data_IF_094452651504
#
_entry.id   IF_094452651504
#
_cell.length_a   1.000
_cell.length_b   1.000
_cell.length_c   1.000
_cell.angle_alpha   90.00
_cell.angle_beta   90.00
_cell.angle_gamma   90.00
#
_symmetry.space_group_name_H-M   'P 1'
#
loop_
_entity.id
_entity.type
_entity.pdbx_description
1 polymer ?
#
# COMPACT_ATOMS: atom_id res chain seq x y z
N UNK A 1 -26.73 -11.86 1.18
CA UNK A 1 -25.48 -11.79 0.88
C UNK A 1 -24.68 -10.37 -0.19
N UNK A 2 -23.87 -9.90 0.42
CA UNK A 2 -23.53 -8.58 -0.01
C UNK A 2 -22.84 -8.83 -0.83
N UNK A 3 -23.11 -8.16 -2.48
CA UNK A 3 -22.66 -8.60 -3.61
C UNK A 3 -21.88 -7.46 -4.29
N UNK A 4 -20.20 -7.62 -4.45
CA UNK A 4 -19.27 -7.05 -4.78
C UNK A 4 -19.47 -6.73 -6.30
N UNK A 5 -19.49 -5.53 -7.05
CA UNK A 5 -19.63 -5.43 -8.59
C UNK A 5 -17.80 -5.59 -8.77
N UNK A 6 -17.47 -5.95 -10.22
CA UNK A 6 -16.15 -5.99 -10.29
C UNK A 6 -15.70 -4.48 -10.39
N UNK A 7 -16.39 -3.44 -10.96
CA UNK A 7 -15.84 -2.00 -10.73
C UNK A 7 -15.93 -1.72 -9.17
N UNK A 8 -16.61 -2.00 -8.21
CA UNK A 8 -16.25 -1.82 -6.77
C UNK A 8 -14.62 -2.44 -6.42
N UNK A 9 -14.62 -3.54 -6.91
CA UNK A 9 -13.49 -4.15 -6.66
C UNK A 9 -11.83 -3.17 -7.42
N UNK A 10 -11.91 -2.67 -8.10
CA UNK A 10 -11.03 -1.95 -8.69
C UNK A 10 -10.86 -0.93 -7.85
N UNK A 11 -11.73 -0.65 -6.54
CA UNK A 11 -11.37 0.28 -5.66
C UNK A 11 -10.30 -0.23 -4.22
N UNK A 12 -10.58 -1.68 -4.54
CA UNK A 12 -9.90 -2.44 -3.37
C UNK A 12 -8.63 -2.72 -3.43
N UNK A 13 -8.40 -2.50 -5.07
CA UNK A 13 -6.71 -2.56 -5.33
C UNK A 13 -6.60 -1.10 -5.38
N UNK A 14 -6.95 -0.29 -5.91
CA UNK A 14 -6.31 1.21 -5.59
C UNK A 14 -5.98 1.44 -4.01
N UNK A 15 -6.98 1.29 -3.53
CA UNK A 15 -6.99 1.25 -1.67
C UNK A 15 -5.90 0.65 -1.03
N UNK A 16 -5.39 -0.28 -1.35
CA UNK A 16 -4.83 -1.57 -0.88
C UNK A 16 -2.72 -1.22 -0.91
N UNK A 17 -2.56 -0.44 -1.98
CA UNK A 17 -1.28 -0.02 -3.21
C UNK A 17 -0.84 1.07 -3.39
N UNK A 18 -1.68 2.34 -3.72
CA UNK A 18 -1.61 3.71 -3.70
C UNK A 18 -0.78 4.53 -2.95
N UNK A 19 -0.57 4.44 -1.38
CA UNK A 19 -0.16 5.24 -0.62
C UNK A 19 1.56 4.94 -0.19
N UNK A 20 1.84 3.34 -0.45
CA UNK A 20 3.15 2.70 0.39
C UNK A 20 4.27 3.71 -0.56
N UNK A 21 4.62 3.57 -1.77
CA UNK A 21 5.29 4.28 -2.42
C UNK A 21 5.97 5.30 -2.31
N UNK A 22 4.32 6.56 -2.75
CA UNK A 22 4.64 7.57 -2.48
C UNK A 22 4.96 8.29 -0.80
N UNK A 23 4.32 7.21 0.09
CA UNK A 23 4.39 8.28 1.20
C UNK A 23 6.19 7.81 1.82
N UNK A 24 6.62 6.89 1.66
CA UNK A 24 8.31 6.91 1.97
C UNK A 24 9.14 6.84 0.71
N UNK A 25 9.00 7.57 -0.28
CA UNK A 25 9.40 7.67 -1.79
C UNK A 25 10.78 7.25 -1.49
N UNK A 26 11.41 7.97 -0.39
CA UNK A 26 13.11 8.24 -0.25
C UNK A 26 13.65 7.19 -0.07
N UNK A 27 12.86 5.47 0.32
CA UNK A 27 13.61 4.54 0.60
C UNK A 27 13.89 3.84 -0.83
N UNK A 28 12.77 3.81 -1.28
CA UNK A 28 13.31 4.33 -3.42
C UNK A 28 14.39 4.99 -3.73
N UNK A 29 14.27 6.24 -3.79
CA UNK A 29 15.03 7.10 -3.69
C UNK A 29 16.54 7.03 -3.72
N UNK A 30 16.42 6.75 -2.57
CA UNK A 30 17.77 6.85 -2.46
C UNK A 30 18.52 5.67 -2.52
N UNK A 31 18.20 4.67 -2.93
CA UNK A 31 18.89 3.49 -4.00
C UNK A 31 18.83 3.46 -5.62
N UNK A 32 17.73 4.18 -6.02
CA UNK A 32 17.59 4.27 -7.41
C UNK A 32 18.04 5.97 -8.11
N UNK A 33 18.09 6.76 -6.86
CA UNK A 33 18.47 7.68 -7.66
C UNK A 33 17.56 8.34 -8.20
N UNK A 34 17.60 9.28 -9.23
CA UNK A 34 17.02 10.00 -10.05
C UNK A 34 16.30 9.02 -10.89
N UNK A 35 16.73 7.76 -11.37
CA UNK A 35 16.44 6.81 -12.30
C UNK A 35 15.18 6.16 -11.58
N UNK A 36 14.56 6.53 -10.32
CA UNK A 36 13.92 5.45 -9.67
C UNK A 36 12.35 5.52 -10.13
N UNK A 37 11.77 6.56 -11.27
CA UNK A 37 10.67 6.31 -11.78
C UNK A 37 10.49 5.18 -12.86
N UNK A 38 11.32 5.29 -13.76
CA UNK A 38 12.29 4.17 -14.54
C UNK A 38 12.02 2.56 -14.05
N UNK A 39 13.00 2.84 -12.72
CA UNK A 39 13.01 1.59 -11.88
C UNK A 39 11.12 1.03 -11.72
N UNK A 40 10.53 2.07 -11.49
CA UNK A 40 9.41 2.16 -10.76
C UNK A 40 8.53 1.70 -11.98
N UNK A 41 8.64 2.18 -13.19
CA UNK A 41 8.34 1.51 -14.28
C UNK A 41 8.27 0.24 -14.77
N UNK A 42 9.56 -0.34 -14.55
CA UNK A 42 10.33 -2.26 -14.76
C UNK A 42 9.22 -2.76 -13.55
N UNK A 43 9.39 -2.44 -12.52
CA UNK A 43 8.84 -3.61 -10.99
C UNK A 43 7.10 -3.02 -11.28
N UNK A 44 6.46 -1.90 -12.10
CA UNK A 44 5.40 -2.20 -12.60
C UNK A 44 4.29 -2.95 -13.32
N UNK A 45 5.28 -3.55 -14.22
CA UNK A 45 5.84 -4.37 -15.80
C UNK A 45 5.61 -5.55 -15.46
N UNK A 46 6.63 -5.95 -14.49
CA UNK A 46 6.69 -7.45 -13.85
C UNK A 46 5.83 -7.88 -12.71
N UNK A 47 5.30 -6.74 -11.47
CA UNK A 47 3.95 -7.25 -11.26
C UNK A 47 3.11 -7.18 -11.81
N UNK A 48 2.94 -6.49 -12.76
CA UNK A 48 1.32 -6.55 -13.61
C UNK A 48 0.93 -7.88 -14.09
N UNK A 49 1.99 -8.24 -14.62
CA UNK A 49 2.09 -9.64 -15.21
C UNK A 49 1.73 -11.08 -14.03
N UNK A 50 2.37 -10.58 -13.14
CA UNK A 50 1.85 -11.84 -12.21
C UNK A 50 0.93 -12.16 -11.31
N UNK A 51 0.06 -10.06 -11.23
CA UNK A 51 -0.98 -10.35 -10.60
C UNK A 51 -1.78 -10.80 -11.56
N UNK A 52 -1.86 -10.01 -13.20
CA UNK A 52 -2.94 -10.77 -13.64
C UNK A 52 -3.20 -12.02 -14.11
N UNK A 53 -2.15 -12.52 -14.15
CA UNK A 53 -1.81 -14.24 -13.82
C UNK A 53 -2.85 -14.80 -12.42
N UNK A 54 -2.67 -13.78 -11.45
CA UNK A 54 -3.57 -14.94 -10.39
C UNK A 54 -4.99 -14.51 -10.19
N UNK A 55 -5.32 -13.00 -10.94
CA UNK A 55 -6.67 -12.69 -11.26
C UNK A 55 -7.14 -14.29 -12.11
N UNK A 56 -6.46 -14.30 -13.38
CA UNK A 56 -6.91 -15.26 -14.36
C UNK A 56 -7.31 -16.71 -13.88
N UNK A 57 -6.49 -17.25 -13.50
CA UNK A 57 -6.84 -18.19 -12.15
C UNK A 57 -7.74 -18.25 -10.94
N UNK A 58 -8.10 -17.34 -10.78
CA UNK A 58 -9.34 -16.84 -9.39
C UNK A 58 -10.46 -16.77 -10.29
N UNK A 59 -10.12 -16.38 -11.66
CA UNK A 59 -11.17 -16.19 -12.44
C UNK A 59 -12.34 -17.58 -12.26
N UNK A 60 -11.66 -19.10 -12.21
CA UNK A 60 -12.67 -20.60 -12.76
C UNK A 60 -13.63 -20.47 -11.27
N UNK A 61 -13.99 -19.66 -10.74
CA UNK A 61 -14.79 -19.88 -9.42
C UNK A 61 -14.23 -20.13 -8.21
N UNK A 62 -13.12 -20.55 -8.02
CA UNK A 62 -12.33 -20.74 -6.89
C UNK A 62 -12.08 -19.95 -6.07
N UNK A 63 -12.21 -20.01 -4.54
CA UNK A 63 -11.51 -18.92 -3.93
C UNK A 63 -9.81 -18.91 -3.58
N UNK A 64 -9.43 -18.13 -3.66
CA UNK A 64 -8.35 -18.46 -2.79
C UNK A 64 -7.96 -18.93 -1.67
N UNK A 65 -8.53 -18.78 -1.03
CA UNK A 65 -8.71 -20.14 0.20
C UNK A 65 -8.51 -21.47 -0.24
N UNK A 66 -9.61 -21.75 -0.74
CA UNK A 66 -10.05 -23.10 -1.47
C UNK A 66 -8.52 -23.52 -2.16
N UNK A 67 -8.71 -22.68 -3.20
CA UNK A 67 -7.07 -23.15 -3.94
C UNK A 67 -5.87 -23.72 -2.65
N UNK A 68 -5.61 -22.62 -1.62
CA UNK A 68 -4.57 -23.08 -1.10
C UNK A 68 -4.44 -24.96 -0.01
N UNK A 69 -5.85 -24.80 0.24
CA UNK A 69 -6.66 -26.03 1.22
C UNK A 69 -6.21 -27.07 0.59
N UNK A 70 -6.77 -27.11 -0.96
CA UNK A 70 -6.89 -28.45 -1.67
C UNK A 70 -5.10 -28.96 -2.56
N UNK A 71 -4.18 -28.29 -1.45
CA UNK A 71 -2.99 -28.17 -1.44
C UNK A 71 -2.38 -29.04 -0.53
N UNK A 72 -3.42 -29.66 0.57
CA UNK A 72 -3.27 -30.32 1.80
C UNK A 72 -2.71 -29.65 2.88
N UNK A 73 -1.41 -30.68 3.80
CA UNK A 73 -0.94 -29.93 4.77
C UNK A 73 0.33 -28.87 3.96
N UNK A 74 0.27 -28.52 3.04
CA UNK A 74 1.47 -27.56 2.61
C UNK A 74 0.79 -26.48 1.92
N UNK A 75 -0.04 -26.87 1.14
CA UNK A 75 -1.33 -25.19 1.33
C UNK A 75 -1.69 -24.76 2.46
N UNK A 76 -1.55 -25.14 3.51
CA UNK A 76 -2.14 -24.57 4.62
C UNK A 76 -0.85 -23.71 5.07
N UNK A 77 0.37 -24.26 5.20
CA UNK A 77 1.44 -23.70 5.71
C UNK A 77 1.45 -22.22 4.80
N UNK A 78 1.35 -22.69 3.23
CA UNK A 78 1.00 -21.36 2.40
C UNK A 78 0.28 -20.22 2.74
N UNK A 79 -1.00 -20.97 3.14
CA UNK A 79 -2.39 -19.96 3.74
C UNK A 79 -2.11 -19.02 4.97
N UNK A 80 -1.06 -19.66 5.74
CA UNK A 80 -0.14 -19.27 6.99
C UNK A 80 0.53 -17.74 6.53
N UNK A 81 1.70 -18.38 5.88
CA UNK A 81 2.07 -17.53 5.19
C UNK A 81 1.96 -16.48 4.38
N UNK A 82 0.80 -16.80 3.70
CA UNK A 82 -0.22 -15.22 3.01
C UNK A 82 -0.17 -14.55 4.19
N UNK A 83 -1.08 -15.36 4.92
CA UNK A 83 -2.10 -14.36 6.02
C UNK A 83 -0.78 -13.29 6.70
N UNK A 84 0.26 -14.39 6.92
CA UNK A 84 0.96 -13.30 7.94
C UNK A 84 1.62 -11.91 7.12
N UNK A 85 1.70 -12.00 5.51
CA UNK A 85 1.75 -10.87 4.87
C UNK A 85 1.15 -9.90 4.99
N UNK A 86 -0.31 -9.83 5.41
CA UNK A 86 -1.60 -8.90 6.14
C UNK A 86 -1.27 -8.29 7.16
N UNK A 87 -0.50 -9.12 8.08
CA UNK A 87 -0.72 -8.81 9.71
C UNK A 87 0.83 -7.94 8.95
N UNK A 88 2.04 -8.04 8.22
CA UNK A 88 3.06 -7.08 7.75
C UNK A 88 2.27 -5.84 7.52
N UNK A 89 1.57 -5.76 6.42
CA UNK A 89 1.01 -4.78 5.73
C UNK A 89 0.22 -3.89 7.28
N UNK A 90 -0.60 -4.55 8.16
CA UNK A 90 -1.46 -3.53 9.37
C UNK A 90 -0.54 -3.39 10.12
N UNK A 91 1.42 -3.68 10.07
CA UNK A 91 2.47 -3.05 10.87
C UNK A 91 3.17 -1.88 10.37
N UNK A 92 2.75 -2.47 8.98
CA UNK A 92 3.34 -0.96 8.18
C UNK A 92 2.39 0.24 7.85
N UNK A 93 1.20 0.09 7.88
CA UNK A 93 0.22 1.01 7.92
C UNK A 93 -0.18 1.81 9.09
N UNK A 94 0.25 1.49 10.50
CA UNK A 94 -0.16 1.45 11.53
C UNK A 94 1.69 2.58 11.99
N UNK A 95 2.30 1.57 11.59
CA UNK A 95 3.82 2.66 11.79
C UNK A 95 4.02 3.79 11.24
N UNK A 96 3.60 3.63 9.88
CA UNK A 96 4.04 4.80 8.70
C UNK A 96 3.23 6.24 8.76
N UNK A 97 1.97 5.88 9.27
CA UNK A 97 1.06 6.68 9.30
C UNK A 97 1.50 7.39 10.57
N UNK A 98 1.42 6.66 11.46
CA UNK A 98 1.63 7.23 13.16
C UNK A 98 3.30 7.89 12.70
N UNK A 99 4.26 7.40 12.79
CA UNK A 99 5.45 8.16 12.53
C UNK A 99 5.70 9.32 11.51
N UNK A 100 4.63 9.35 10.39
CA UNK A 100 4.21 10.38 9.13
C UNK A 100 3.77 11.82 10.22
N UNK A 101 2.79 11.43 10.64
CA UNK A 101 2.25 12.32 11.74
C UNK A 101 2.75 12.96 13.02
N UNK A 102 3.15 12.17 13.75
CA UNK A 102 4.45 12.44 14.86
C UNK A 102 5.54 13.49 13.67
N UNK A 103 6.09 13.02 12.64
CA UNK A 103 7.43 13.95 12.54
C UNK A 103 7.08 14.85 11.36
N UNK A 104 5.90 14.50 11.08
CA UNK A 104 5.56 15.91 10.64
C UNK A 104 4.45 17.44 11.03
N UNK A 105 3.77 16.97 11.69
CA UNK A 105 3.00 17.48 12.42
C UNK A 105 2.85 18.21 14.20
N UNK A 106 3.13 17.12 14.85
CA UNK A 106 3.34 16.57 15.54
C UNK A 106 4.26 16.04 16.80
N UNK A 107 5.92 16.68 16.72
CA UNK A 107 6.96 16.98 17.61
C UNK A 107 6.57 16.58 18.74
N UNK A 108 5.77 16.86 19.39
CA UNK A 108 5.80 17.29 20.86
C UNK A 108 5.10 15.84 21.64
N UNK A 109 3.77 15.47 20.70
CA UNK A 109 3.20 14.32 20.95
C UNK A 109 3.83 13.04 20.93
N UNK A 110 3.96 12.28 21.85
CA UNK A 110 4.91 10.56 21.52
C UNK A 110 3.54 9.87 20.11
N UNK A 111 4.30 9.10 19.69
CA UNK A 111 4.30 8.35 18.29
C UNK A 111 2.99 7.43 19.27
N UNK A 112 2.93 6.93 20.15
CA UNK A 112 1.81 6.25 20.89
C UNK A 112 0.48 6.41 20.61
N UNK A 113 0.51 7.61 20.85
CA UNK A 113 -0.77 8.49 21.10
C UNK A 113 -1.69 8.24 19.40
N UNK A 114 -0.38 8.50 19.17
CA UNK A 114 -1.33 8.40 17.76
C UNK A 114 -1.61 7.36 16.84
N UNK A 115 -0.57 6.12 17.38
CA UNK A 115 -1.21 4.71 16.98
C UNK A 115 -2.33 4.54 17.76
N UNK A 116 -2.28 4.76 19.18
CA UNK A 116 -3.79 4.39 19.72
C UNK A 116 -5.19 5.06 19.54
N UNK A 117 -4.74 6.20 18.72
CA UNK A 117 -6.61 6.79 17.95
C UNK A 117 -6.69 5.88 16.79
N UNK A 118 -5.54 5.70 15.83
CA UNK A 118 -5.30 5.31 14.53
C UNK A 118 -6.13 3.73 14.62
N UNK A 119 -5.70 2.93 15.88
CA UNK A 119 -6.13 1.36 16.21
C UNK A 119 -7.54 1.66 16.67
N UNK A 120 -7.95 2.51 17.93
CA UNK A 120 -9.34 2.51 17.85
C UNK A 120 -10.47 2.59 16.91
N UNK A 121 -9.86 3.70 15.87
CA UNK A 121 -10.93 4.08 14.73
C UNK A 121 -10.83 2.74 14.15
N UNK A 122 -10.03 2.00 13.48
CA UNK A 122 -9.78 1.00 12.40
C UNK A 122 -10.30 0.00 13.48
N UNK A 123 -10.52 -0.63 14.94
CA UNK A 123 -11.38 -1.30 15.28
C UNK A 123 -12.90 -0.66 15.32
N UNK A 124 -13.11 0.25 15.67
CA UNK A 124 -14.60 0.48 15.23
C UNK A 124 -14.82 0.50 13.59
N UNK A 125 -13.95 0.49 12.78
CA UNK A 125 -14.66 0.10 11.78
C UNK A 125 -14.73 -1.35 11.37
N UNK A 126 -13.68 -1.89 11.74
CA UNK A 126 -13.47 -3.68 11.53
C UNK A 126 -14.98 -4.69 12.30
N UNK A 127 -15.15 -3.78 13.31
CA UNK A 127 -16.49 -4.48 14.22
C UNK A 127 -17.90 -4.23 12.72
N UNK A 128 -17.81 -3.24 11.87
CA UNK A 128 -18.98 -3.12 11.12
C UNK A 128 -18.88 -4.26 10.23
N UNK A 129 -20.07 -3.83 9.29
CA UNK A 129 -20.97 -5.09 8.32
C UNK A 129 -19.46 -4.97 6.52
N UNK A 130 -19.75 -5.84 6.44
CA UNK A 130 -18.77 -5.36 4.43
C UNK A 130 -19.12 -4.62 4.17
N UNK A 131 -20.97 -3.96 3.62
CA UNK A 131 -21.19 -3.08 3.42
C UNK A 131 -20.56 -1.58 3.67
N UNK A 132 -21.09 -1.54 4.52
CA UNK A 132 -19.93 -0.20 5.51
C UNK A 132 -18.32 -0.35 5.27
N UNK A 133 -17.55 -1.32 5.24
CA UNK A 133 -16.57 -1.07 4.55
C UNK A 133 -16.36 -0.74 3.30
N UNK A 134 -17.05 -1.46 2.51
CA UNK A 134 -17.26 -1.19 1.11
C UNK A 134 -17.31 0.20 0.44
N UNK A 135 -18.40 0.92 1.45
CA UNK A 135 -18.85 2.39 1.24
C UNK A 135 -17.67 2.86 1.48
N UNK A 136 -16.65 2.96 2.63
CA UNK A 136 -16.11 3.76 3.19
C UNK A 136 -14.87 3.58 2.10
N UNK A 137 -14.20 2.56 1.62
CA UNK A 137 -13.11 2.35 0.89
C UNK A 137 -13.88 3.16 -0.76
N UNK A 138 -15.09 3.24 -1.00
CA UNK A 138 -15.04 3.87 -2.61
C UNK A 138 -15.18 5.02 -1.89
N UNK A 139 -15.87 5.94 -1.51
CA UNK A 139 -15.59 7.42 -0.77
C UNK A 139 -14.27 8.21 -0.41
N UNK A 140 -13.59 7.04 0.42
CA UNK A 140 -12.08 7.99 0.00
C UNK A 140 -11.12 7.29 -0.94
N UNK A 141 -11.50 6.44 -1.04
CA UNK A 141 -10.11 6.48 -2.91
C UNK A 141 -10.62 7.17 -3.49
N UNK A 142 -11.95 7.61 -3.55
CA UNK A 142 -12.27 8.94 -4.86
C UNK A 142 -11.77 9.76 -4.25
N UNK A 143 -12.62 10.21 -3.05
CA UNK A 143 -11.85 11.96 -2.87
C UNK A 143 -9.86 11.52 -2.71
N UNK A 144 -9.55 10.60 -2.04
CA UNK A 144 -7.80 10.71 -1.96
C UNK A 144 -7.18 10.89 -4.04
N UNK A 145 -8.41 10.33 -4.78
CA UNK A 145 -7.85 10.50 -6.03
C UNK A 145 -7.91 11.70 -6.47
N UNK A 146 -9.31 12.36 -6.13
CA UNK A 146 -9.33 13.95 -6.49
C UNK A 146 -8.37 14.66 -5.37
N UNK A 147 -7.80 14.98 -4.26
CA UNK A 147 -7.01 15.30 -3.53
C UNK A 147 -5.22 14.78 -4.39
N UNK A 148 -5.44 13.68 -5.06
CA UNK A 148 -3.89 13.53 -5.70
C UNK A 148 -3.89 14.61 -7.32
N UNK A 149 -4.72 14.60 -7.71
CA UNK A 149 -4.60 15.47 -8.86
C UNK A 149 -4.54 16.71 -8.66
N UNK A 150 -5.60 17.58 -7.65
CA UNK A 150 -5.60 18.94 -7.13
C UNK A 150 -3.74 18.95 -6.78
N UNK A 151 -3.22 18.11 -5.79
CA UNK A 151 -2.18 18.57 -5.10
C UNK A 151 -0.96 18.70 -6.97
N UNK A 152 -0.98 17.68 -7.97
CA UNK A 152 -0.17 17.12 -8.69
C UNK A 152 -0.37 18.85 -10.01
N UNK A 153 -1.81 19.33 -10.10
CA UNK A 153 -1.66 20.28 -10.66
C UNK A 153 -1.05 21.14 -10.20
N UNK A 154 -1.29 21.88 -8.62
CA UNK A 154 -0.82 23.11 -8.09
C UNK A 154 0.99 22.63 -7.64
N UNK A 155 1.46 21.74 -7.40
CA UNK A 155 2.85 21.36 -7.58
C UNK A 155 3.66 21.97 -8.98
N UNK A 156 3.29 21.46 -9.81
CA UNK A 156 3.75 21.54 -11.67
C UNK A 156 4.50 23.18 -11.62
N UNK A 157 3.92 24.37 -11.18
CA UNK A 157 4.65 25.51 -11.18
C UNK A 157 5.96 25.27 -10.82
N UNK A 158 6.45 24.47 -9.97
CA UNK A 158 7.98 24.56 -9.15
C UNK A 158 8.60 23.35 -9.26
N UNK A 159 8.18 22.84 -10.33
CA UNK A 159 8.94 21.65 -11.18
C UNK A 159 10.18 21.79 -12.03
N UNK A 160 11.44 21.35 -11.59
CA UNK A 160 12.94 21.56 -12.03
C UNK A 160 12.94 20.33 -13.11
N UNK A 161 12.80 20.23 -14.30
CA UNK A 161 12.45 18.18 -14.90
C UNK A 161 13.86 18.19 -15.42
N UNK A 162 14.77 19.76 -15.07
CA UNK A 162 16.81 19.14 -15.06
C UNK A 162 16.96 18.08 -14.32
N UNK A 163 16.01 17.98 -12.98
CA UNK A 163 16.92 16.63 -12.12
C UNK A 163 16.47 15.25 -12.42
N UNK A 164 15.82 15.22 -13.36
CA UNK A 164 15.41 14.23 -13.89
C UNK A 164 16.77 13.53 -15.04
N UNK A 165 17.63 14.78 -15.27
CA UNK A 165 18.53 14.56 -16.47
C UNK A 165 20.24 14.05 -15.70
N UNK A 166 21.26 13.60 -16.39
CA UNK A 166 21.03 12.52 -17.41
C UNK A 166 20.52 11.06 -17.25
N UNK A 167 19.82 10.60 -17.65
CA UNK A 167 18.79 9.32 -17.72
C UNK A 167 19.73 8.29 -17.43
N UNK A 168 19.79 7.44 -16.87
CA UNK A 168 20.63 5.70 -16.65
C UNK A 168 22.20 6.02 -16.55
N UNK A 169 22.44 7.35 -16.86
CA UNK A 169 24.10 7.77 -17.20
C UNK A 169 24.94 6.57 -16.03
N UNK A 170 24.74 6.03 -14.87
CA UNK A 170 25.71 4.89 -14.01
C UNK A 170 25.46 3.21 -14.84
N UNK A 171 24.47 3.28 -15.60
CA UNK A 171 23.56 1.75 -16.02
C UNK A 171 22.86 1.02 -14.53
N UNK A 172 22.83 -0.45 -14.73
CA UNK A 172 22.31 -0.92 -13.72
C UNK A 172 23.31 -1.47 -12.68
N UNK A 173 23.18 -0.58 -11.16
CA UNK A 173 23.81 -1.26 -10.34
C UNK A 173 22.89 -2.08 -8.90
N UNK A 174 24.06 -2.69 -8.47
CA UNK A 174 23.52 -3.58 -7.36
C UNK A 174 21.96 -2.36 -7.03
N UNK A 175 22.14 -1.44 -6.31
CA UNK A 175 21.31 -0.74 -5.89
C UNK A 175 20.20 -0.56 -6.17
N UNK A 176 20.26 -0.31 -7.63
CA UNK A 176 18.71 -0.39 -8.97
C UNK A 176 18.20 -1.40 -8.45
N UNK A 177 18.95 -2.42 -8.52
CA UNK A 177 17.87 -3.88 -9.03
C UNK A 177 17.77 -4.41 -7.41
N UNK A 178 18.04 -4.07 -6.09
CA UNK A 178 17.47 -4.05 -5.01
C UNK A 178 16.10 -2.98 -4.82
N UNK A 179 16.18 -1.91 -5.37
CA UNK A 179 15.14 -0.72 -5.32
C UNK A 179 13.84 -1.44 -6.56
N UNK A 180 14.38 -2.28 -7.37
CA UNK A 180 13.19 -3.05 -8.43
C UNK A 180 12.21 -3.72 -7.39
N UNK A 181 13.20 -4.30 -6.87
CA UNK A 181 12.97 -5.88 -5.54
C UNK A 181 11.91 -5.33 -4.57
N UNK A 182 12.54 -3.97 -4.00
CA UNK A 182 11.13 -3.44 -3.21
C UNK A 182 10.36 -2.69 -3.64
N UNK A 183 10.56 -2.04 -4.97
CA UNK A 183 9.28 -1.86 -5.45
C UNK A 183 7.98 -2.53 -5.69
N UNK A 184 9.12 -3.96 -6.26
CA UNK A 184 7.55 -5.12 -6.88
C UNK A 184 7.28 -5.79 -5.08
N UNK A 185 7.72 -6.05 -3.85
CA UNK A 185 7.32 -6.28 -2.33
C UNK A 185 6.34 -4.76 -2.04
N UNK A 186 6.31 -3.64 -2.18
CA UNK A 186 5.12 -2.79 -2.07
C UNK A 186 4.02 -3.23 -2.58
N UNK A 187 4.11 -3.50 -4.26
CA UNK A 187 3.27 -3.43 -5.04
C UNK A 187 2.05 -4.21 -4.43
N UNK A 188 3.07 -5.76 -4.27
CA UNK A 188 2.55 -6.70 -3.88
C UNK A 188 1.29 -6.52 -3.13
N UNK A 189 1.27 -5.80 -2.33
CA UNK A 189 -0.24 -4.97 -1.25
C UNK A 189 -1.30 -4.83 -1.82
N UNK A 190 -1.44 -5.41 -3.14
CA UNK A 190 -2.25 -5.21 -4.22
C UNK A 190 -2.76 -7.10 -3.78
N UNK A 191 -2.38 -7.97 -3.75
CA UNK A 191 -2.58 -9.05 -3.29
C UNK A 191 -3.69 -9.05 -2.31
N UNK A 192 -3.92 -8.15 -1.36
CA UNK A 192 -4.97 -7.85 -0.12
C UNK A 192 -6.13 -8.13 -0.91
N UNK A 193 -6.41 -7.40 -2.12
CA UNK A 193 -7.63 -7.82 -2.83
C UNK A 193 -8.07 -8.90 -3.06
N UNK A 194 -7.46 -10.05 -2.92
CA UNK A 194 -7.68 -11.63 -3.17
C UNK A 194 -8.63 -12.10 -2.53
N UNK A 195 -8.65 -12.42 -1.40
CA UNK A 195 -9.34 -12.88 -0.62
C UNK A 195 -11.02 -12.44 -0.50
N UNK A 196 -11.41 -11.09 -1.12
CA UNK A 196 -12.72 -10.33 -1.80
C UNK A 196 -13.42 -10.66 -2.72
N UNK A 197 -12.69 -11.62 -4.07
CA UNK A 197 -12.92 -11.90 -4.94
C UNK A 197 -14.33 -12.59 -4.71
N UNK A 198 -14.25 -13.46 -3.52
CA UNK A 198 -15.04 -14.32 -2.96
C UNK A 198 -16.93 -13.56 -3.16
N UNK A 199 -16.80 -12.34 -2.70
CA UNK A 199 -18.35 -11.33 -2.84
C UNK A 199 -18.17 -11.01 -4.17
N UNK A 200 -17.67 -11.46 -5.46
CA UNK A 200 -17.95 -10.87 -6.47
C UNK A 200 -19.05 -11.19 -6.90
N UNK A 201 -20.58 -10.78 -7.22
CA UNK A 201 -21.26 -11.99 -7.91
C UNK A 201 -21.42 -11.80 -9.07
N UNK A 202 -20.58 -11.21 -9.74
CA UNK A 202 -19.71 -11.71 -10.92
C UNK A 202 -18.77 -11.25 -11.53
N UNK A 203 -18.03 -12.64 -12.22
CA UNK A 203 -16.75 -12.06 -12.44
C UNK A 203 -16.40 -11.70 -14.36
N UNK A 204 -17.39 -11.24 -14.64
CA UNK A 204 -17.37 -11.10 -15.83
C UNK A 204 -16.79 -9.39 -16.02
N UNK A 205 -15.69 -9.14 -16.42
CA UNK A 205 -14.97 -8.03 -16.98
C UNK A 205 -13.61 -7.30 -15.94
N UNK A 206 -13.58 -8.92 -14.60
CA UNK A 206 -12.96 -8.97 -13.58
C UNK A 206 -11.50 -7.96 -14.23
N UNK A 207 -10.85 -9.20 -15.21
CA UNK A 207 -9.20 -9.01 -15.33
C UNK A 207 -9.53 -7.40 -16.16
N UNK A 208 -10.47 -6.83 -16.77
CA UNK A 208 -10.74 -5.29 -17.35
C UNK A 208 -10.85 -4.32 -16.51
N UNK A 209 -11.41 -4.54 -15.38
CA UNK A 209 -11.81 -3.57 -14.52
C UNK A 209 -10.21 -3.61 -13.36
N UNK A 210 -9.72 -4.46 -12.99
CA UNK A 210 -8.21 -4.75 -12.32
C UNK A 210 -7.16 -3.98 -13.22
N UNK A 211 -7.30 -4.35 -14.27
CA UNK A 211 -6.09 -4.04 -15.22
C UNK A 211 -5.75 -2.69 -15.20
N UNK A 212 -7.59 -1.73 -15.39
CA UNK A 212 -7.26 -0.22 -15.20
C UNK A 212 -6.87 0.59 -14.09
N UNK A 213 -7.42 -0.56 -13.20
CA UNK A 213 -7.36 0.38 -11.42
C UNK A 213 -5.76 0.33 -11.09
N UNK A 214 -4.80 -1.22 -11.62
CA UNK A 214 -3.36 -1.02 -11.71
C UNK A 214 -3.06 0.09 -12.39
N UNK A 215 -3.60 0.37 -13.78
CA UNK A 215 -2.83 1.40 -14.37
C UNK A 215 -2.89 2.89 -13.80
N UNK A 216 -4.37 3.11 -13.06
CA UNK A 216 -4.62 4.15 -13.07
C UNK A 216 -3.14 4.35 -11.57
N UNK A 217 -3.33 3.34 -10.76
CA UNK A 217 -2.51 3.21 -9.92
C UNK A 217 -0.70 3.59 -9.93
N UNK A 218 -0.57 2.67 -11.32
CA UNK A 218 0.84 3.08 -11.46
C UNK A 218 1.10 4.66 -11.90
N UNK A 219 0.34 5.06 -13.07
CA UNK A 219 0.12 6.20 -13.20
C UNK A 219 0.62 7.80 -11.81
N UNK A 220 -0.55 7.32 -11.09
CA UNK A 220 -0.41 8.40 -9.75
C UNK A 220 0.89 7.89 -8.96
N UNK A 221 1.47 6.61 -8.92
CA UNK A 221 2.80 6.37 -8.36
C UNK A 221 3.75 6.94 -8.99
N UNK A 222 3.85 6.89 -10.25
CA UNK A 222 4.93 7.25 -11.31
C UNK A 222 5.20 8.88 -11.60
N UNK A 223 3.68 9.08 -11.27
CA UNK A 223 3.65 10.91 -11.56
C UNK A 223 4.32 11.80 -10.24
N UNK A 224 3.70 10.90 -8.81
CA UNK A 224 4.73 11.14 -7.75
C UNK A 224 5.86 11.46 -7.70
N UNK A 225 6.66 10.18 -7.89
CA UNK A 225 8.12 9.96 -8.08
C UNK A 225 8.96 10.83 -9.03
N UNK A 226 8.31 10.89 -10.19
CA UNK A 226 8.94 12.51 -11.00
C UNK A 226 8.89 13.74 -10.18
N UNK A 227 7.51 14.37 -9.97
CA UNK A 227 7.15 15.05 -8.86
C UNK A 227 8.30 15.19 -8.09
N UNK A 228 8.41 14.81 -7.11
CA UNK A 228 9.37 14.04 -6.18
C UNK A 228 10.71 14.79 -6.11
N UNK A 229 11.75 13.87 -7.42
CA UNK A 229 12.63 14.17 -7.55
C UNK A 229 12.62 15.74 -8.43
N UNK A 230 11.59 16.11 -9.86
CA UNK A 230 11.87 17.08 -10.34
C UNK A 230 11.89 18.39 -9.25
N UNK A 231 11.14 18.44 -8.23
CA UNK A 231 11.04 19.42 -7.43
C UNK A 231 12.15 19.65 -6.58
N UNK A 232 12.84 18.53 -5.52
CA UNK A 232 13.77 17.74 -4.41
C UNK A 232 14.96 17.90 -5.08
N UNK A 233 15.28 17.66 -6.21
CA UNK A 233 16.46 16.74 -6.89
C UNK A 233 16.66 15.33 -6.09
N UNK A 234 17.76 14.51 -6.75
CA UNK A 234 17.95 13.21 -6.57
C UNK A 234 18.23 13.00 -4.85
N UNK A 235 18.92 13.81 -5.00
CA UNK A 235 19.63 13.22 -3.27
C UNK A 235 19.00 14.01 -1.94
N UNK A 236 18.42 15.12 -2.37
CA UNK A 236 17.69 15.97 -1.53
C UNK A 236 16.52 14.76 -1.16
N UNK A 237 15.95 14.29 -2.57
CA UNK A 237 14.82 13.62 -2.05
C UNK A 237 14.93 12.29 -1.64
N UNK A 238 16.57 11.51 -2.09
CA UNK A 238 16.47 10.65 -0.99
C UNK A 238 16.88 10.43 0.53
N UNK A 239 16.80 11.66 0.81
CA UNK A 239 17.52 12.22 2.04
C UNK A 239 16.50 12.70 3.23
N UNK A 240 15.67 13.26 3.04
CA UNK A 240 14.22 13.37 4.09
C UNK A 240 13.46 12.11 3.73
N UNK A 241 12.71 12.05 5.22
CA UNK A 241 12.44 10.90 5.28
C UNK A 241 10.39 10.70 5.17
N UNK A 242 9.83 11.60 4.55
CA UNK A 242 8.82 12.36 3.87
C UNK A 242 8.86 12.94 2.80
N UNK A 243 9.23 13.16 1.52
CA UNK A 243 9.74 13.95 0.82
C UNK A 243 8.48 14.71 0.26
N UNK A 244 7.45 14.17 -0.03
CA UNK A 244 6.05 14.72 -0.48
C UNK A 244 5.17 15.12 0.35
N UNK A 245 5.73 15.38 1.52
CA UNK A 245 5.13 15.94 3.00
C UNK A 245 5.71 17.72 2.41
N UNK A 246 7.12 17.76 2.28
CA UNK A 246 8.30 18.33 2.10
C UNK A 246 7.61 20.05 0.93
N UNK A 247 7.24 18.83 -0.09
CA UNK A 247 6.52 19.08 -1.46
C UNK A 247 5.19 19.89 -1.02
N UNK A 248 4.49 19.24 -0.37
CA UNK A 248 3.08 19.87 -0.01
C UNK A 248 3.36 21.26 0.43
N UNK A 249 4.30 21.22 1.42
CA UNK A 249 3.95 22.80 2.12
C UNK A 249 4.80 23.91 0.95
N UNK A 250 5.17 23.85 0.06
CA UNK A 250 5.38 24.56 -1.06
C UNK A 250 3.81 25.17 -1.69
N UNK A 251 3.07 24.50 -1.29
CA UNK A 251 1.68 24.71 -2.29
C UNK A 251 0.75 25.94 -1.52
N UNK A 252 1.20 27.11 -1.66
CA UNK A 252 0.62 28.28 -1.16
C UNK A 252 -0.66 28.87 -2.38
N UNK A 253 -1.66 28.73 -1.89
CA UNK A 253 -3.04 29.71 -2.18
C UNK A 253 -2.99 30.96 -2.08
N UNK A 254 -3.24 31.95 -2.86
CA UNK A 254 -3.09 33.50 -2.47
C UNK A 254 -1.66 33.55 -2.18
N UNK A 255 -0.84 33.57 -1.76
CA UNK A 255 0.64 33.96 -0.86
C UNK A 255 0.31 33.62 0.16
N UNK A 256 -0.49 32.90 1.43
CA UNK A 256 -0.91 33.16 2.40
C UNK A 256 -1.65 32.14 3.02
N UNK A 257 -2.18 31.19 2.26
CA UNK A 257 -2.73 30.03 2.40
C UNK A 257 -2.10 28.79 2.26
N UNK A 258 -1.43 27.94 3.14
CA UNK A 258 -0.75 26.91 2.98
C UNK A 258 -2.12 25.43 3.07
N UNK A 259 -2.35 25.16 2.07
CA UNK A 259 -3.38 24.42 1.35
C UNK A 259 -2.98 22.69 1.41
N UNK A 260 -1.16 23.12 1.00
CA UNK A 260 -1.13 21.67 0.51
C UNK A 260 -1.02 20.63 1.67
N UNK A 261 -0.67 20.76 3.00
CA UNK A 261 -0.71 20.07 4.23
C UNK A 261 -1.82 19.70 4.37
N UNK A 262 -2.77 20.26 4.10
CA UNK A 262 -3.83 19.56 4.52
C UNK A 262 -4.42 18.50 3.48
N UNK A 263 -4.13 19.46 2.35
CA UNK A 263 -4.31 17.46 1.50
C UNK A 263 -3.39 16.89 1.74
N UNK A 264 -2.55 16.80 1.58
CA UNK A 264 -1.24 15.84 2.29
C UNK A 264 -1.98 14.58 3.28
N UNK A 265 -2.08 15.95 4.30
CA UNK A 265 -2.56 15.04 5.52
C UNK A 265 -3.78 14.27 6.00
N UNK A 266 -4.86 14.90 5.14
CA UNK A 266 -5.96 14.04 4.35
C UNK A 266 -6.13 12.97 3.48
N UNK A 267 -4.92 12.70 2.55
CA UNK A 267 -5.11 11.87 1.68
C UNK A 267 -4.04 10.50 2.30
N UNK A 268 -3.08 10.73 3.63
CA UNK A 268 -2.07 9.91 4.25
C UNK A 268 -2.93 9.07 5.25
N UNK A 269 -3.89 9.89 6.32
CA UNK A 269 -4.76 9.49 6.76
C UNK A 269 -5.74 8.41 6.33
N UNK A 270 -6.28 8.98 5.52
CA UNK A 270 -7.24 8.13 4.41
C UNK A 270 -6.68 7.32 4.17
N UNK A 271 -5.80 6.82 3.06
CA UNK A 271 -5.24 5.72 2.59
C UNK A 271 -4.50 5.02 3.68
N UNK A 272 -3.53 5.24 4.61
CA UNK A 272 -3.01 4.30 5.37
C UNK A 272 -4.20 3.51 6.29
N UNK A 273 -5.41 4.33 6.34
CA UNK A 273 -6.27 3.60 7.12
C UNK A 273 -7.18 2.62 6.58
N UNK A 274 -7.48 2.64 4.95
CA UNK A 274 -7.56 2.27 4.40
C UNK A 274 -7.07 1.23 4.04
N UNK A 275 -5.85 0.82 3.87
CA UNK A 275 -5.01 0.12 3.84
C UNK A 275 -4.81 -0.94 4.95
N UNK A 276 -4.71 -0.40 6.22
CA UNK A 276 -4.88 -1.45 7.42
C UNK A 276 -6.08 -2.26 7.25
N UNK A 277 -7.53 -1.86 7.22
CA UNK A 277 -8.54 -2.26 7.15
C UNK A 277 -8.51 -3.10 6.30
N UNK A 278 -8.19 -3.18 4.87
CA UNK A 278 -8.72 -3.89 4.06
C UNK A 278 -7.39 -5.39 4.39
N UNK A 279 -6.41 -4.79 5.25
CA UNK A 279 -5.37 -6.01 5.32
C UNK A 279 -5.74 -6.54 6.50
N UNK A 280 -6.34 -6.31 7.60
CA UNK A 280 -7.17 -6.74 8.73
C UNK A 280 -8.70 -7.44 8.86
N UNK A 281 -9.50 -6.73 7.85
CA UNK A 281 -10.52 -7.46 7.38
C UNK A 281 -10.42 -8.85 6.78
N UNK A 282 -9.04 -9.19 5.66
CA UNK A 282 -8.84 -10.24 4.94
C UNK A 282 -8.06 -11.08 5.57
N UNK A 283 -7.71 -11.06 7.16
CA UNK A 283 -7.52 -12.14 7.70
C UNK A 283 -8.64 -12.13 8.29
N UNK A 284 -9.84 -11.72 8.94
CA UNK A 284 -11.15 -12.29 9.38
C UNK A 284 -11.68 -12.93 8.28
N UNK A 285 -11.64 -12.52 7.07
CA UNK A 285 -12.10 -13.15 6.11
C UNK A 285 -11.46 -15.02 5.96
N UNK A 286 -10.42 -14.91 5.69
CA UNK A 286 -9.73 -16.29 5.52
C UNK A 286 -10.17 -17.01 6.69
N UNK A 287 -9.46 -16.51 7.98
CA UNK A 287 -10.44 -17.24 9.17
C UNK A 287 -11.37 -17.28 10.05
N UNK A 288 -12.75 -16.92 8.98
CA UNK A 288 -13.70 -16.76 9.96
C UNK A 288 -14.49 -18.04 10.41
N UNK A 289 -14.00 -19.27 10.07
CA UNK A 289 -14.51 -20.57 10.53
C UNK A 289 -13.24 -20.75 12.03
N UNK A 290 -12.72 -20.08 12.29
CA UNK A 290 -11.65 -20.06 13.51
C UNK A 290 -12.36 -19.32 14.62
N UNK A 291 -12.37 -17.86 13.75
CA UNK A 291 -12.66 -16.79 14.71
C UNK A 291 -14.19 -16.61 15.27
N UNK A 292 -14.33 -17.30 16.37
CA UNK A 292 -15.74 -17.30 17.19
C UNK A 292 -16.22 -16.12 18.02
N UNK A 293 -15.44 -15.36 18.28
CA UNK A 293 -15.58 -13.99 18.57
C UNK A 293 -14.44 -12.98 17.92
N UNK A 294 -15.37 -11.96 16.58
CA UNK A 294 -14.87 -10.87 16.24
C UNK A 294 -14.08 -10.38 16.90
N UNK A 295 -15.05 -9.29 18.09
CA UNK A 295 -14.39 -7.75 19.18
C UNK A 295 -13.13 -8.18 19.72
N UNK A 296 -13.39 -9.61 20.22
CA UNK A 296 -12.11 -9.98 21.04
C UNK A 296 -11.15 -10.61 19.93
N UNK A 297 -11.00 -10.79 18.91
CA UNK A 297 -10.22 -10.93 18.18
C UNK A 297 -9.58 -9.62 17.48
N UNK A 298 -10.23 -8.80 17.56
CA UNK A 298 -10.13 -7.02 16.99
C UNK A 298 -9.06 -6.88 17.83
N UNK A 299 -9.02 -7.16 19.12
CA UNK A 299 -8.79 -6.26 20.43
C UNK A 299 -7.22 -6.75 20.55
N UNK A 300 -7.33 -7.95 20.64
CA UNK A 300 -5.94 -9.05 20.41
C UNK A 300 -5.04 -8.80 19.57
N UNK A 301 -5.63 -8.68 18.25
CA UNK A 301 -4.77 -8.06 16.44
C UNK A 301 -4.21 -6.56 16.89
N UNK A 302 -5.43 -5.43 17.22
CA UNK A 302 -4.43 -4.30 17.32
C UNK A 302 -3.54 -4.14 18.35
N UNK A 303 -4.05 -5.26 19.75
CA UNK A 303 -2.92 -4.94 20.93
C UNK A 303 -1.57 -5.40 20.36
N UNK A 304 -1.39 -6.82 19.36
CA UNK A 304 -0.21 -6.91 18.67
C UNK A 304 -0.03 -5.65 18.01
N UNK A 305 -0.27 -5.56 17.28
CA UNK A 305 -0.16 -4.67 16.23
C UNK A 305 0.41 -2.97 16.33
N UNK A 306 0.15 -3.01 18.15
CA UNK A 306 0.68 -1.43 18.19
C UNK A 306 1.55 -1.93 19.24
N UNK A 307 1.93 -2.77 19.68
CA UNK A 307 3.07 -3.32 20.18
C UNK A 307 4.30 -3.63 19.03
N UNK A 308 3.88 -3.75 18.18
CA UNK A 308 5.02 -4.33 17.06
C UNK A 308 5.71 -2.81 16.90
N UNK A 309 4.61 -1.97 16.50
CA UNK A 309 4.17 -0.94 15.42
C UNK A 309 4.90 0.44 16.65
N UNK A 310 4.77 0.45 17.87
CA UNK A 310 5.37 0.89 18.92
C UNK A 310 7.17 0.54 19.00
N UNK A 311 7.10 -0.64 18.91
CA UNK A 311 8.24 -0.78 18.72
C UNK A 311 8.98 -0.28 17.86
N UNK A 312 9.10 -0.74 16.60
CA UNK A 312 9.82 -0.07 15.33
C UNK A 312 10.28 1.22 15.13
N UNK A 313 8.71 2.15 16.09
CA UNK A 313 9.22 3.52 15.26
C UNK A 313 9.57 4.26 16.30
N UNK A 314 10.45 3.98 17.48
CA UNK A 314 10.87 4.46 18.47
C UNK A 314 12.09 5.80 17.94
N UNK A 315 12.69 4.72 16.94
CA UNK A 315 13.66 5.77 16.10
C UNK A 315 13.51 5.38 14.78
N UNK A 316 13.29 6.96 14.25
CA UNK A 316 13.00 6.90 12.87
C UNK A 316 13.84 6.52 11.77
N UNK A 317 15.20 6.47 12.01
CA UNK A 317 16.08 6.08 11.18
C UNK A 317 16.01 4.91 11.00
N UNK A 318 16.27 3.90 12.11
CA UNK A 318 15.72 2.64 11.87
C UNK A 318 14.58 2.14 11.22
N UNK A 319 13.86 2.90 11.95
CA UNK A 319 11.99 2.83 11.14
C UNK A 319 12.00 2.47 9.81
N UNK A 320 13.10 3.76 9.08
CA UNK A 320 13.25 3.72 7.68
C UNK A 320 13.83 2.39 6.70
N UNK A 321 15.15 2.03 7.79
CA UNK A 321 15.93 0.41 7.49
C UNK A 321 14.67 -0.63 7.79
N UNK A 322 13.74 -0.70 8.59
CA UNK A 322 12.79 -1.78 8.82
C UNK A 322 11.69 -1.51 7.97
N UNK A 323 11.42 -0.38 7.53
CA UNK A 323 10.28 -0.58 5.64
C UNK A 323 11.14 -1.02 4.49
N UNK A 324 12.23 -0.78 4.27
CA UNK A 324 13.22 -1.97 3.66
C UNK A 324 12.28 -3.69 3.89
N UNK A 325 13.02 -3.87 5.09
CA UNK A 325 13.10 -5.23 5.53
C UNK A 325 11.40 -5.95 5.11
N UNK A 326 10.36 -4.98 5.48
CA UNK A 326 8.96 -5.09 5.42
C UNK A 326 8.58 -5.44 4.03
N UNK A 327 9.26 -4.77 3.05
CA UNK A 327 8.94 -4.83 1.73
C UNK A 327 9.32 -6.30 1.06
N UNK A 328 10.50 -7.02 1.18
CA UNK A 328 10.97 -8.03 1.13
C UNK A 328 10.09 -9.02 1.62
N UNK A 329 9.68 -8.89 3.03
CA UNK A 329 8.82 -9.80 3.81
C UNK A 329 7.50 -9.72 2.67
N UNK A 330 7.05 -8.58 2.36
CA UNK A 330 5.51 -8.61 1.59
C UNK A 330 5.75 -8.87 0.22
N UNK A 331 7.24 -9.50 -0.33
CA UNK A 331 7.20 -9.89 -1.31
C UNK A 331 7.37 -10.86 -1.61
N UNK A 332 7.85 -11.43 -0.44
CA UNK A 332 7.56 -13.31 -0.15
C UNK A 332 6.33 -13.83 -0.27
N UNK A 333 5.93 -13.26 1.49
CA UNK A 333 4.01 -13.74 1.86
C UNK A 333 3.21 -13.21 0.58
N UNK A 334 3.30 -11.83 -0.22
CA UNK A 334 2.22 -11.88 -0.60
C UNK A 334 2.34 -11.71 -1.82
N UNK A 335 3.42 -12.17 -3.04
CA UNK A 335 4.37 -12.66 -4.40
C UNK A 335 4.51 -13.82 -4.39
N UNK A 336 5.32 -14.29 -3.67
CA UNK A 336 6.12 -15.50 -3.90
C UNK A 336 5.00 -16.59 -3.62
N UNK A 337 4.49 -16.53 -2.29
CA UNK A 337 3.48 -17.00 -2.07
C UNK A 337 2.71 -18.12 -2.58
N UNK A 338 1.64 -17.26 -3.04
CA UNK A 338 0.58 -17.46 -3.98
C UNK A 338 0.87 -17.81 -5.46
N UNK A 339 1.89 -17.69 -5.66
CA UNK A 339 2.76 -17.78 -6.99
C UNK A 339 2.55 -19.28 -7.28
N UNK A 340 3.39 -19.66 -5.99
CA UNK A 340 4.05 -21.05 -5.49
C UNK A 340 2.40 -22.29 -5.54
N UNK A 341 2.07 -21.57 -4.88
CA UNK A 341 0.42 -21.97 -4.41
C UNK A 341 -0.65 -22.67 -5.95
N UNK A 342 -0.27 -21.84 -6.87
CA UNK A 342 -0.99 -21.51 -8.10
C UNK A 342 -0.30 -22.09 -8.67
N UNK A 343 0.79 -22.29 -9.10
CA UNK A 343 1.69 -23.09 -9.75
C UNK A 343 1.54 -24.43 -9.68
N UNK A 344 1.78 -25.09 -8.52
CA UNK A 344 1.50 -26.51 -8.29
C UNK A 344 -0.27 -26.83 -8.18
N UNK A 345 -0.74 -25.63 -7.93
CA UNK A 345 -2.61 -26.61 -8.24
C UNK A 345 -2.54 -26.52 -9.65
N UNK A 346 -1.99 -25.44 -10.37
CA UNK A 346 -2.43 -26.18 -12.24
C UNK A 346 -1.17 -27.59 -12.96
N UNK A 347 -0.85 -27.82 -11.92
CA UNK A 347 -0.28 -29.22 -12.26
C UNK A 347 -0.62 -30.18 -11.62
#
# INVERSE_FOLDING_TARGET
MDKLSTKHFAFFILGSSLIAIKSYSSVFINLGGRDTYLLFAISALIFSFVFLSFLKICKSNLDIKEIFLSLNLFGKILLYIFTFGFFIISVESASTLSSSIHSNFFLSTPIWYCLIFFLIASGYVLNKNFNSILILVLITVFSTLIGDIILFILIGKYLNFSHLLPIMKGGFTTNKWIAIILMIGSLSSMCISLPYLKFLSSKKGLIKYSSMAMTICFIIIFSSLISTIAFLGPIRSGNIFYPEFVQSQRIQIANFLEFGELFYIFKTVCMWFIKYILASYSIILLFKDIITNKKIFIIIYSSIVFIVSWYITQNQYYFFQWLKILQLCLLITLLITPLLGFTIYNF
#
